data_IF_718473274321
#
_entry.id   IF_718473274321
#
_cell.length_a   1.000
_cell.length_b   1.000
_cell.length_c   1.000
_cell.angle_alpha   90.00
_cell.angle_beta   90.00
_cell.angle_gamma   90.00
#
_symmetry.space_group_name_H-M   'P 1'
#
loop_
_entity.id
_entity.type
_entity.pdbx_description
1 polymer ?
2 polymer ?
3 non-polymer ?
#
loop_
_entity_poly.entity_id
_entity_poly.type
_entity_poly.pdbx_seq_one_letter_code
_entity_poly.pdbx_strand_id
2 'polyribonucleotide' 'GGCCAAAGGCCCUUUUCAGGGCCACC' ?
#
# COMPACT_ATOMS: atom_id res chain seq x y z
N UNK A 5 -7.84 -12.40 3.99
CA UNK A 5 -7.74 -10.98 4.33
C UNK A 5 -6.98 -10.69 5.63
N UNK A 6 -6.09 -9.70 5.57
CA UNK A 6 -5.23 -9.22 6.65
C UNK A 6 -6.04 -8.47 7.72
N UNK A 7 -5.60 -8.56 8.98
CA UNK A 7 -6.34 -7.94 10.11
C UNK A 7 -5.42 -7.29 11.15
N UNK A 8 -4.14 -7.66 11.12
CA UNK A 8 -3.14 -7.08 12.02
C UNK A 8 -3.09 -5.57 11.93
N UNK A 9 -3.31 -4.89 13.06
CA UNK A 9 -3.40 -3.43 13.01
C UNK A 9 -2.11 -2.71 12.63
N UNK A 10 -0.97 -3.37 12.75
CA UNK A 10 0.27 -2.68 12.40
C UNK A 10 0.49 -2.73 10.90
N UNK A 11 0.16 -3.86 10.29
CA UNK A 11 0.25 -3.99 8.85
C UNK A 11 -0.77 -3.07 8.15
N UNK A 12 -2.02 -3.13 8.60
CA UNK A 12 -3.06 -2.27 8.02
C UNK A 12 -2.71 -0.79 8.05
N UNK A 13 -2.26 -0.30 9.20
CA UNK A 13 -1.99 1.12 9.33
C UNK A 13 -0.78 1.57 8.49
N UNK A 14 0.24 0.73 8.36
CA UNK A 14 1.39 1.07 7.53
C UNK A 14 0.97 1.04 6.07
N UNK A 15 0.11 0.09 5.72
CA UNK A 15 -0.29 -0.01 4.34
C UNK A 15 -1.14 1.22 4.00
N UNK A 16 -1.94 1.67 4.95
CA UNK A 16 -2.82 2.80 4.73
C UNK A 16 -1.97 4.05 4.55
N UNK A 17 -0.78 4.04 5.13
CA UNK A 17 0.08 5.21 5.17
C UNK A 17 0.76 5.35 3.82
N UNK A 18 1.29 4.24 3.32
CA UNK A 18 1.85 4.20 1.97
C UNK A 18 0.82 4.71 0.95
N UNK A 19 -0.42 4.29 1.14
CA UNK A 19 -1.52 4.71 0.29
C UNK A 19 -1.78 6.20 0.42
N UNK A 20 -1.94 6.67 1.66
CA UNK A 20 -2.13 8.09 1.92
C UNK A 20 -1.07 8.91 1.22
N UNK A 21 0.19 8.58 1.46
CA UNK A 21 1.30 9.17 0.72
C UNK A 21 1.01 9.24 -0.77
N UNK A 22 0.48 8.15 -1.33
CA UNK A 22 0.19 8.09 -2.75
C UNK A 22 -0.89 9.08 -3.16
N UNK A 23 -2.08 8.94 -2.60
CA UNK A 23 -3.13 9.88 -2.91
C UNK A 23 -2.97 11.17 -2.11
N UNK A 24 -1.75 11.70 -2.12
CA UNK A 24 -1.44 13.01 -1.56
C UNK A 24 -0.65 13.79 -2.61
N UNK A 25 -0.15 13.07 -3.62
CA UNK A 25 0.60 13.67 -4.73
C UNK A 25 -0.23 14.63 -5.61
N UNK A 26 0.37 15.11 -6.70
CA UNK A 26 -0.36 15.92 -7.67
C UNK A 26 -1.21 15.04 -8.59
N UNK A 27 -0.55 14.08 -9.24
CA UNK A 27 -1.23 13.18 -10.17
C UNK A 27 -2.13 12.17 -9.45
N UNK A 47 -4.21 0.53 -7.60
CA UNK A 47 -4.09 0.75 -6.16
C UNK A 47 -4.15 -0.57 -5.39
N UNK A 48 -3.12 -0.84 -4.58
CA UNK A 48 -2.96 -2.10 -3.85
C UNK A 48 -4.01 -2.24 -2.75
N UNK A 49 -4.61 -3.42 -2.62
CA UNK A 49 -5.61 -3.65 -1.59
C UNK A 49 -4.96 -3.94 -0.24
N UNK A 50 -5.18 -3.07 0.74
CA UNK A 50 -4.54 -3.21 2.04
C UNK A 50 -5.08 -4.41 2.81
N UNK A 51 -6.26 -4.87 2.43
CA UNK A 51 -6.89 -5.98 3.13
C UNK A 51 -6.42 -7.32 2.61
N UNK A 52 -5.39 -7.33 1.78
CA UNK A 52 -4.97 -8.59 1.16
C UNK A 52 -3.79 -9.27 1.82
N UNK A 53 -3.75 -10.59 1.73
CA UNK A 53 -2.64 -11.34 2.29
C UNK A 53 -1.45 -11.26 1.34
N UNK A 54 -0.40 -10.57 1.79
CA UNK A 54 0.83 -10.46 1.00
C UNK A 54 2.04 -10.35 1.89
N UNK A 55 3.13 -10.96 1.45
CA UNK A 55 4.45 -10.71 2.03
C UNK A 55 4.80 -9.21 1.96
N UNK A 56 5.75 -8.79 2.79
CA UNK A 56 6.20 -7.41 2.82
C UNK A 56 6.77 -6.91 1.47
N UNK A 57 7.69 -7.66 0.87
CA UNK A 57 8.25 -7.32 -0.44
C UNK A 57 7.16 -7.23 -1.50
N UNK A 58 6.16 -8.09 -1.38
CA UNK A 58 5.09 -8.12 -2.35
C UNK A 58 4.26 -6.84 -2.31
N UNK A 59 3.83 -6.44 -1.12
CA UNK A 59 3.04 -5.22 -1.02
C UNK A 59 3.87 -3.98 -1.32
N UNK A 60 5.12 -4.00 -0.88
CA UNK A 60 6.03 -2.91 -1.16
C UNK A 60 6.26 -2.75 -2.67
N UNK A 61 6.36 -3.87 -3.38
CA UNK A 61 6.49 -3.87 -4.82
C UNK A 61 5.34 -3.20 -5.57
N UNK A 62 4.11 -3.50 -5.18
CA UNK A 62 2.93 -2.93 -5.83
C UNK A 62 2.80 -1.43 -5.62
N UNK A 63 3.19 -0.98 -4.43
CA UNK A 63 3.10 0.42 -4.06
C UNK A 63 4.08 1.26 -4.88
N UNK A 64 5.28 0.72 -5.05
CA UNK A 64 6.33 1.30 -5.88
C UNK A 64 5.80 1.55 -7.29
N UNK A 65 5.56 0.47 -8.02
CA UNK A 65 4.92 0.55 -9.33
C UNK A 65 3.74 1.53 -9.35
N UNK A 66 2.80 1.39 -8.43
CA UNK A 66 1.63 2.25 -8.45
C UNK A 66 2.02 3.70 -8.29
N UNK A 67 3.01 3.98 -7.45
CA UNK A 67 3.44 5.36 -7.26
C UNK A 67 4.01 6.01 -8.54
N UNK A 68 4.23 5.21 -9.58
CA UNK A 68 4.60 5.73 -10.89
C UNK A 68 3.89 4.96 -12.01
N UNK A 69 2.83 5.53 -12.59
CA UNK A 69 2.29 6.84 -12.28
C UNK A 69 0.81 6.58 -12.55
N UNK A 70 -0.15 7.09 -11.77
CA UNK A 70 -0.01 8.09 -10.70
C UNK A 70 0.60 9.42 -11.13
X LIG C 1 5.75 -11.88 -11.98
X LIG D 1 6.12 -15.96 -0.89
#
# INVERSE_FOLDING_TARGET
SSSYTEADPAILSRRQKQIDYGKNTAAYERYVEXVPKDERTRDHPRTPNKYGKYSRRAFDGMVKIWRKSMHIYDPPTQARDTAKDSNSDSDSD
CA CA
CA CA
#
